data_IF_206273326484
#
_entry.id   IF_206273326484
#
_cell.length_a   1.000
_cell.length_b   1.000
_cell.length_c   1.000
_cell.angle_alpha   90.00
_cell.angle_beta   90.00
_cell.angle_gamma   90.00
#
_symmetry.space_group_name_H-M   'P 1'
#
loop_
_entity.id
_entity.type
_entity.pdbx_description
1 polymer ?
#
# COMPACT_ATOMS: atom_id res chain seq x y z
N UNK A 1 28.67 23.21 -1.11
CA UNK A 1 27.51 23.27 -0.52
C UNK A 1 26.51 22.35 -0.91
N UNK A 2 26.73 20.95 -0.77
CA UNK A 2 25.92 20.04 -0.44
C UNK A 2 25.61 19.03 0.75
N UNK A 3 26.08 19.41 1.73
CA UNK A 3 26.03 18.74 3.20
C UNK A 3 24.32 19.15 3.71
N UNK A 4 24.30 20.42 3.91
CA UNK A 4 23.01 20.90 4.67
C UNK A 4 21.45 19.58 3.87
N UNK A 5 21.55 19.34 3.22
CA UNK A 5 20.45 18.57 2.18
C UNK A 5 20.34 16.89 2.50
N UNK A 6 21.75 16.72 2.79
CA UNK A 6 22.05 14.97 3.29
C UNK A 6 21.48 15.45 4.39
N UNK A 7 22.07 16.34 5.50
CA UNK A 7 21.37 15.95 7.05
C UNK A 7 20.00 15.89 7.22
N UNK A 8 19.19 16.78 6.34
CA UNK A 8 17.93 16.64 6.27
C UNK A 8 17.34 15.89 5.43
N UNK A 9 17.36 14.73 4.74
CA UNK A 9 17.19 13.55 4.72
C UNK A 9 17.21 12.66 5.38
N UNK A 10 18.64 12.33 6.11
CA UNK A 10 19.00 11.61 6.96
C UNK A 10 17.91 11.74 8.04
N UNK A 11 17.49 12.76 8.72
CA UNK A 11 16.67 12.65 9.65
C UNK A 11 15.12 12.77 9.25
N UNK A 12 14.79 12.76 7.92
CA UNK A 12 13.70 12.07 7.34
C UNK A 12 13.53 10.83 7.32
N UNK A 13 14.66 10.29 6.98
CA UNK A 13 14.51 8.71 7.05
C UNK A 13 14.44 8.29 8.39
N UNK A 14 15.03 8.89 9.08
CA UNK A 14 15.00 8.16 10.83
C UNK A 14 13.97 8.77 11.49
N UNK A 15 13.42 9.26 10.81
CA UNK A 15 11.90 9.59 11.67
C UNK A 15 10.94 8.66 11.26
N UNK A 16 10.76 8.42 9.42
CA UNK A 16 10.12 7.37 9.00
C UNK A 16 10.01 5.96 9.71
N UNK A 17 11.56 5.82 9.68
CA UNK A 17 12.42 4.49 10.16
C UNK A 17 11.65 4.29 11.76
N UNK A 18 11.69 5.10 12.90
CA UNK A 18 11.25 5.37 13.82
C UNK A 18 9.47 5.07 13.92
N UNK A 19 8.67 5.45 13.31
CA UNK A 19 7.77 5.72 12.75
C UNK A 19 7.17 4.14 12.49
N UNK A 20 7.91 3.40 11.79
CA UNK A 20 7.41 2.39 11.58
C UNK A 20 8.16 1.23 12.50
N UNK A 21 9.05 1.60 12.97
CA UNK A 21 9.34 0.93 14.74
C UNK A 21 8.23 1.28 16.18
N UNK A 22 7.69 2.38 15.94
CA UNK A 22 6.46 2.63 16.63
C UNK A 22 5.38 1.68 16.38
N UNK A 23 5.09 1.64 15.58
CA UNK A 23 3.96 1.27 14.84
C UNK A 23 3.74 0.08 14.93
N UNK A 24 4.98 -1.09 14.80
CA UNK A 24 5.54 -2.55 14.97
C UNK A 24 4.71 -2.65 16.49
N UNK A 25 5.47 -1.97 17.27
CA UNK A 25 5.71 -2.52 19.09
C UNK A 25 4.42 -1.73 19.16
N UNK A 26 3.90 -1.03 19.04
CA UNK A 26 2.28 -0.55 19.58
C UNK A 26 1.67 -1.54 18.39
N UNK A 27 1.36 -2.20 17.21
CA UNK A 27 0.70 -3.27 16.97
C UNK A 27 1.07 -4.57 17.94
N UNK A 28 2.12 -4.94 18.67
CA UNK A 28 1.81 -6.16 19.37
C UNK A 28 1.68 -5.97 20.81
N UNK A 29 1.35 -4.19 21.51
CA UNK A 29 0.60 -4.14 22.92
C UNK A 29 -0.44 -4.01 22.36
N UNK A 30 -1.54 -3.36 21.49
CA UNK A 30 -2.56 -3.47 21.09
C UNK A 30 -3.29 -4.18 19.99
N UNK A 31 -4.14 -4.24 19.95
CA UNK A 31 -4.96 -5.44 19.11
C UNK A 31 -5.41 -4.78 17.48
N UNK A 32 -4.72 -3.68 17.07
CA UNK A 32 -4.98 -3.08 15.99
C UNK A 32 -3.91 -3.56 15.12
N UNK A 33 -4.50 -3.56 13.77
CA UNK A 33 -3.24 -4.34 12.55
C UNK A 33 -2.36 -3.46 12.37
N UNK A 34 -1.24 -3.98 11.95
CA UNK A 34 0.31 -2.87 12.03
C UNK A 34 -0.13 -1.54 10.57
N UNK A 35 -0.89 -2.15 9.45
CA UNK A 35 -1.19 -1.35 8.90
C UNK A 35 -2.00 0.12 9.04
N UNK A 36 -3.04 -0.60 9.09
CA UNK A 36 -4.09 0.98 10.24
C UNK A 36 -2.99 1.41 11.32
N UNK A 37 -1.96 0.93 12.26
CA UNK A 37 -0.72 1.76 12.83
C UNK A 37 -0.43 2.60 12.21
N UNK A 38 0.38 2.16 11.28
CA UNK A 38 0.97 2.95 10.18
C UNK A 38 0.45 4.18 9.49
N UNK A 39 -1.18 4.21 8.67
CA UNK A 39 -1.49 5.24 8.66
C UNK A 39 -2.16 6.09 9.66
N UNK A 40 -2.36 5.71 10.55
CA UNK A 40 -3.01 6.68 11.58
C UNK A 40 -1.05 7.51 12.33
N UNK A 41 -0.38 6.96 12.20
CA UNK A 41 0.59 7.81 12.87
C UNK A 41 0.94 8.55 11.89
N UNK A 42 1.11 7.43 9.95
CA UNK A 42 1.80 9.10 8.89
C UNK A 42 0.62 10.14 8.63
N UNK A 43 -0.85 9.81 8.56
CA UNK A 43 -1.63 11.24 9.41
C UNK A 43 -1.35 12.04 10.28
N UNK A 44 -0.62 11.65 11.77
CA UNK A 44 -0.54 12.45 12.92
C UNK A 44 0.76 12.75 12.69
N UNK A 45 1.56 12.62 11.64
CA UNK A 45 2.82 13.05 11.61
C UNK A 45 2.76 14.35 10.75
N UNK A 46 2.20 13.96 9.30
CA UNK A 46 2.09 14.71 7.93
C UNK A 46 1.14 15.80 8.35
N UNK A 47 0.19 16.01 9.76
CA UNK A 47 -0.78 17.13 10.17
C UNK A 47 0.26 18.03 11.13
N UNK A 48 1.45 17.33 11.07
CA UNK A 48 2.38 18.74 11.80
C UNK A 48 3.54 19.55 11.39
N UNK A 49 3.46 20.85 11.83
CA UNK A 49 4.23 21.52 11.14
C UNK A 49 5.81 21.20 11.08
N UNK A 50 6.49 21.20 10.11
CA UNK A 50 7.79 20.72 9.90
C UNK A 50 7.72 18.64 9.69
N UNK A 51 7.16 18.48 9.63
CA UNK A 51 6.78 16.99 9.26
C UNK A 51 8.24 16.99 8.28
N UNK A 52 8.27 15.49 7.84
CA UNK A 52 9.75 14.79 7.25
C UNK A 52 9.54 15.60 5.53
N UNK A 53 9.91 15.76 4.36
CA UNK A 53 9.69 16.30 3.40
C UNK A 53 10.07 15.52 2.14
N UNK A 54 10.51 14.40 2.84
CA UNK A 54 10.72 13.21 1.60
C UNK A 54 9.36 12.65 0.68
N UNK A 55 9.97 13.12 -0.52
CA UNK A 55 8.86 13.08 -1.42
C UNK A 55 8.62 11.75 -1.93
N UNK A 56 7.53 11.04 -1.70
CA UNK A 56 7.51 9.65 -2.28
C UNK A 56 6.90 9.87 -4.04
N UNK A 57 7.83 9.93 -5.00
CA UNK A 57 7.81 9.93 -6.08
C UNK A 57 6.63 8.52 -6.55
N UNK A 58 5.29 8.51 -7.70
CA UNK A 58 5.10 7.66 -8.20
C UNK A 58 6.52 6.66 -8.80
N UNK A 59 7.21 7.39 -9.50
CA UNK A 59 7.73 6.96 -10.52
C UNK A 59 8.98 5.68 -9.18
N UNK A 60 9.03 6.40 -8.19
CA UNK A 60 10.01 5.85 -7.16
C UNK A 60 9.24 4.78 -6.55
N UNK A 61 7.86 4.68 -6.41
CA UNK A 61 7.13 3.84 -5.49
C UNK A 61 7.12 2.85 -6.95
N UNK A 62 6.71 2.65 -7.85
CA UNK A 62 6.06 1.86 -9.25
C UNK A 62 7.61 0.93 -9.49
N UNK A 63 8.81 2.02 -10.11
CA UNK A 63 9.78 1.10 -10.44
C UNK A 63 10.78 0.42 -9.26
N UNK A 64 10.67 1.13 -7.93
CA UNK A 64 11.84 0.82 -6.94
C UNK A 64 11.30 -0.29 -5.97
N UNK A 65 10.18 0.12 -5.35
CA UNK A 65 9.71 -0.80 -3.92
C UNK A 65 8.75 -1.06 -4.67
N UNK A 66 7.32 -1.24 -5.48
CA UNK A 66 6.70 -1.98 -6.59
C UNK A 66 6.83 -3.79 -6.56
N UNK A 67 8.35 -3.44 -7.23
CA UNK A 67 8.33 -4.87 -7.90
C UNK A 67 9.96 -5.52 -6.75
N UNK A 68 10.38 -4.69 -5.89
CA UNK A 68 10.89 -5.49 -4.85
C UNK A 68 10.18 -6.20 -3.85
N UNK A 69 8.72 -5.02 -3.12
CA UNK A 69 7.77 -5.88 -2.83
C UNK A 69 7.16 -7.27 -3.28
N UNK A 70 6.78 -7.03 -4.60
CA UNK A 70 5.86 -8.08 -5.26
C UNK A 70 7.06 -9.79 -4.90
N UNK A 71 8.32 -9.42 -5.13
CA UNK A 71 9.12 -9.89 -5.43
C UNK A 71 9.43 -10.46 -3.72
N UNK A 72 9.28 -10.08 -2.77
CA UNK A 72 9.86 -10.45 -1.46
C UNK A 72 8.27 -11.44 -1.29
N UNK A 73 7.31 -10.51 -1.83
CA UNK A 73 5.80 -11.33 -1.38
C UNK A 73 5.92 -12.96 -2.43
N UNK A 74 6.77 -12.84 -3.34
CA UNK A 74 6.02 -14.34 -4.27
C UNK A 74 7.53 -15.02 -3.44
N UNK A 75 8.22 -14.47 -3.05
CA UNK A 75 9.28 -15.49 -2.81
C UNK A 75 9.25 -16.40 -1.77
N UNK A 76 8.25 -16.22 -1.18
CA UNK A 76 7.73 -16.98 0.12
C UNK A 76 6.86 -17.70 0.10
N UNK A 77 6.12 -17.96 -1.23
CA UNK A 77 5.09 -18.98 -1.37
C UNK A 77 5.80 -20.26 -2.08
N UNK A 78 5.34 -21.57 -1.51
CA UNK A 78 5.94 -22.56 -2.30
C UNK A 78 5.16 -22.63 -3.66
N UNK A 79 6.23 -23.15 -4.63
CA UNK A 79 5.61 -23.13 -5.92
C UNK A 79 4.65 -24.06 -6.18
N UNK A 80 5.05 -25.46 -5.23
CA UNK A 80 4.31 -26.46 -5.28
C UNK A 80 2.13 -26.64 -4.62
N UNK A 81 2.63 -25.64 -3.95
CA UNK A 81 0.85 -25.22 -3.75
C UNK A 81 0.55 -25.02 -4.32
N UNK A 82 1.11 -23.62 -5.27
CA UNK A 82 0.71 -22.78 -6.36
C UNK A 82 -0.31 -23.91 -7.62
N UNK A 83 0.60 -24.70 -7.43
CA UNK A 83 0.55 -25.83 -8.58
C UNK A 83 -0.77 -26.77 -8.45
N UNK A 84 -0.69 -27.32 -6.84
CA UNK A 84 -2.06 -27.55 -6.70
C UNK A 84 -2.87 -26.82 -6.78
N UNK A 85 -3.21 -25.51 -6.71
CA UNK A 85 -4.60 -24.70 -6.49
C UNK A 85 -4.24 -24.08 -8.04
N UNK A 86 -3.92 -23.71 -9.17
CA UNK A 86 -3.30 -23.15 -9.78
C UNK A 86 -5.04 -22.57 -10.39
N UNK A 87 -6.04 -23.51 -10.56
CA UNK A 87 -7.45 -23.26 -11.14
C UNK A 87 -8.29 -22.03 -9.73
N UNK A 88 -8.46 -22.20 -8.71
CA UNK A 88 -8.63 -21.33 -7.78
C UNK A 88 -8.40 -19.95 -7.90
N UNK A 89 -6.80 -20.04 -8.13
CA UNK A 89 -5.61 -18.50 -7.97
C UNK A 89 -5.94 -17.88 -9.29
N UNK A 90 -6.08 -18.50 -10.41
CA UNK A 90 -6.12 -17.82 -11.78
C UNK A 90 -7.70 -17.17 -11.58
N UNK A 91 -8.48 -18.33 -11.05
CA UNK A 91 -9.81 -17.84 -10.92
C UNK A 91 -9.94 -16.31 -10.48
N UNK A 92 -9.74 -16.33 -9.33
CA UNK A 92 -9.92 -15.10 -7.76
C UNK A 92 -8.80 -13.74 -8.47
N UNK A 93 -7.49 -14.68 -9.09
CA UNK A 93 -6.78 -12.96 -10.06
C UNK A 93 -7.80 -12.47 -10.89
N UNK A 94 -8.14 -13.05 -11.88
CA UNK A 94 -8.49 -12.77 -13.37
C UNK A 94 -10.15 -12.17 -12.76
N UNK A 95 -11.28 -13.24 -12.75
CA UNK A 95 -12.25 -12.76 -13.11
C UNK A 95 -13.30 -11.72 -11.27
N UNK A 96 -12.28 -12.73 -10.26
CA UNK A 96 -12.38 -12.00 -8.91
C UNK A 96 -12.19 -10.59 -8.87
N UNK A 97 -11.02 -10.30 -9.35
CA UNK A 97 -10.87 -8.84 -9.31
C UNK A 97 -11.24 -8.08 -10.39
N UNK A 98 -12.27 -8.59 -11.65
CA UNK A 98 -13.09 -8.20 -12.68
C UNK A 98 -14.48 -7.38 -11.93
N UNK A 99 -14.87 -8.65 -11.02
CA UNK A 99 -15.93 -8.37 -10.37
C UNK A 99 -16.05 -7.46 -9.14
N UNK A 100 -14.64 -7.69 -8.31
CA UNK A 100 -14.25 -6.26 -7.68
C UNK A 100 -14.76 -5.02 -8.13
N UNK A 101 -13.59 -4.57 -9.55
CA UNK A 101 -14.02 -3.58 -9.88
C UNK A 101 -15.31 -3.54 -10.76
N UNK A 102 -16.33 -4.07 -11.06
CA UNK A 102 -17.58 -3.73 -11.82
C UNK A 102 -18.38 -3.69 -10.53
N UNK A 103 -18.25 -4.11 -9.10
CA UNK A 103 -19.21 -3.67 -7.97
C UNK A 103 -18.34 -2.35 -7.72
N UNK A 104 -17.41 -1.92 -7.48
CA UNK A 104 -16.97 -0.46 -6.93
C UNK A 104 -17.51 0.14 -7.99
N UNK A 105 -17.73 0.39 -9.29
CA UNK A 105 -17.93 0.97 -10.41
C UNK A 105 -19.66 1.41 -10.30
N UNK A 106 -20.23 0.16 -10.16
CA UNK A 106 -21.79 0.15 -10.26
C UNK A 106 -21.84 1.02 -8.83
N UNK A 107 -21.46 0.81 -7.86
CA UNK A 107 -21.30 1.26 -6.24
C UNK A 107 -21.59 2.89 -6.30
N UNK A 108 -20.32 3.49 -7.23
CA UNK A 108 -20.03 4.33 -6.94
C UNK A 108 -20.51 5.09 -7.81
N UNK A 109 -20.96 4.84 -9.08
CA UNK A 109 -21.45 5.80 -10.11
C UNK A 109 -22.87 6.08 -9.59
N UNK A 110 -23.51 5.06 -9.30
CA UNK A 110 -24.73 5.12 -8.75
C UNK A 110 -25.15 5.46 -7.12
N UNK A 111 -24.48 5.26 -6.75
CA UNK A 111 -24.77 5.38 -5.18
C UNK A 111 -24.04 6.65 -4.75
N UNK A 112 -22.76 7.31 -5.06
CA UNK A 112 -21.89 8.56 -5.14
C UNK A 112 -21.99 9.33 -6.38
N UNK A 113 -22.88 9.31 -7.52
CA UNK A 113 -22.92 10.05 -8.98
C UNK A 113 -21.44 10.58 -9.19
N UNK A 114 -20.24 9.57 -8.91
CA UNK A 114 -19.20 9.82 -9.28
C UNK A 114 -19.01 9.53 -10.62
N UNK A 115 -18.39 10.26 -11.89
CA UNK A 115 -17.67 9.91 -13.33
C UNK A 115 -17.36 8.74 -13.54
N UNK A 116 -17.83 7.96 -14.57
CA UNK A 116 -17.55 6.59 -15.02
C UNK A 116 -16.15 6.31 -14.86
N UNK A 117 -15.17 7.47 -15.14
CA UNK A 117 -14.05 6.97 -15.96
C UNK A 117 -13.36 6.94 -14.64
N UNK A 118 -13.34 7.91 -13.42
CA UNK A 118 -12.88 7.96 -11.79
C UNK A 118 -13.64 6.88 -11.07
N UNK A 119 -14.72 6.16 -11.18
CA UNK A 119 -15.30 5.08 -10.40
C UNK A 119 -14.42 3.52 -11.09
N UNK A 120 -14.22 4.10 -12.46
CA UNK A 120 -13.53 2.77 -13.14
C UNK A 120 -12.26 2.64 -12.32
N UNK A 121 -11.49 3.57 -12.43
CA UNK A 121 -9.99 4.05 -11.81
C UNK A 121 -10.06 3.47 -10.19
N UNK A 122 -10.81 4.37 -9.69
CA UNK A 122 -11.22 4.11 -7.98
C UNK A 122 -10.99 2.03 -8.10
N UNK A 123 -12.10 1.27 -8.67
CA UNK A 123 -12.26 -0.02 -8.48
C UNK A 123 -10.82 -0.79 -8.89
N UNK A 124 -10.75 -0.06 -10.07
CA UNK A 124 -8.91 -0.74 -10.43
C UNK A 124 -7.85 -0.79 -9.15
N UNK A 125 -8.14 0.38 -8.70
CA UNK A 125 -6.58 0.66 -7.60
C UNK A 125 -7.11 0.11 -6.18
N UNK A 126 -8.36 -0.06 -6.27
CA UNK A 126 -8.63 -0.94 -4.82
C UNK A 126 -8.72 -2.23 -4.78
N UNK A 127 -8.95 -2.95 -5.94
CA UNK A 127 -9.04 -4.47 -6.19
C UNK A 127 -7.88 -5.22 -5.72
N UNK A 128 -6.97 -4.75 -5.84
CA UNK A 128 -5.41 -5.26 -5.61
C UNK A 128 -5.16 -5.32 -4.14
N UNK A 129 -5.51 -7.28 -3.44
CA UNK A 129 -4.99 -7.43 -2.46
C UNK A 129 -3.77 -7.56 -2.10
N UNK A 130 -3.36 -7.39 -0.94
CA UNK A 130 -2.25 -7.58 -0.05
C UNK A 130 -2.47 -8.82 1.21
N UNK A 131 -1.64 -9.81 0.94
CA UNK A 131 -1.95 -11.05 1.70
C UNK A 131 -0.89 -11.11 3.12
N UNK A 132 -0.48 -9.82 3.77
CA UNK A 132 -0.16 -9.80 5.00
C UNK A 132 -0.94 -9.80 6.19
#
# INVERSE_FOLDING_TARGET
MNTFHAGTVFADVLVLLVTVLVAAIASRYTRIPYTVGLVILGLIIGALPGHPSVALTPNLVMLVFLPALLFAGAWTYPVQQLRANWLPIVLLATAGVLITIATCWVVLVYGAHMPSQTALLFGAIVSATDPV
#
